data_IF_796425846136
#
_entry.id   IF_796425846136
#
_cell.length_a   1.000
_cell.length_b   1.000
_cell.length_c   1.000
_cell.angle_alpha   90.00
_cell.angle_beta   90.00
_cell.angle_gamma   90.00
#
_symmetry.space_group_name_H-M   'P 1'
#
loop_
_entity.id
_entity.type
_entity.pdbx_description
1 polymer ?
#
# COMPACT_ATOMS: atom_id res chain seq x y z
N UNK A 1 30.77 -7.39 12.72
CA UNK A 1 31.44 -6.54 11.44
C UNK A 1 30.06 -6.31 10.52
N UNK A 2 30.04 -5.34 10.75
CA UNK A 2 28.47 -4.27 10.07
C UNK A 2 28.48 -4.71 8.71
N UNK A 3 27.29 -4.97 7.91
CA UNK A 3 26.84 -4.44 6.74
C UNK A 3 26.01 -3.51 6.61
N UNK A 4 26.08 -1.85 6.47
CA UNK A 4 25.24 -0.60 6.56
C UNK A 4 24.34 -0.80 5.36
N UNK A 5 23.85 -1.01 5.04
CA UNK A 5 22.49 -0.64 4.06
C UNK A 5 22.43 0.86 4.25
N UNK A 6 23.24 1.43 2.90
CA UNK A 6 22.94 3.35 3.10
C UNK A 6 21.46 3.39 3.19
N UNK A 7 20.56 4.55 3.62
CA UNK A 7 19.37 5.24 3.52
C UNK A 7 19.59 6.29 1.96
N UNK A 8 19.51 5.90 1.17
CA UNK A 8 19.25 6.52 0.21
C UNK A 8 18.39 7.53 0.41
N UNK A 9 18.15 8.73 0.38
CA UNK A 9 17.08 9.65 0.54
C UNK A 9 16.05 9.47 -0.82
N UNK A 10 14.21 10.10 -0.36
CA UNK A 10 13.84 9.65 -1.81
C UNK A 10 14.30 10.46 -2.38
N UNK A 11 14.11 10.32 -4.04
CA UNK A 11 14.76 11.15 -4.95
C UNK A 11 13.13 11.61 -5.60
N UNK A 12 13.62 13.23 -5.00
CA UNK A 12 12.06 14.32 -5.49
C UNK A 12 13.03 15.00 -6.47
N UNK A 13 12.34 14.04 -8.01
CA UNK A 13 12.63 14.92 -9.08
C UNK A 13 12.28 16.07 -9.29
N UNK A 14 13.14 17.44 -9.38
CA UNK A 14 13.12 18.89 -9.94
C UNK A 14 13.14 18.78 -11.12
N UNK A 15 11.66 18.78 -11.79
CA UNK A 15 11.79 18.99 -12.76
C UNK A 15 11.65 20.54 -13.08
N UNK A 16 12.54 21.37 -13.78
CA UNK A 16 13.21 22.55 -13.92
C UNK A 16 12.72 22.33 -15.82
N UNK A 17 11.86 23.04 -16.00
CA UNK A 17 12.32 23.83 -17.39
C UNK A 17 11.57 22.86 -18.76
N UNK A 18 9.95 23.06 -19.30
CA UNK A 18 9.94 23.29 -20.66
C UNK A 18 8.19 22.97 -21.16
N UNK A 19 8.21 23.99 -21.97
CA UNK A 19 6.59 23.94 -21.88
C UNK A 19 5.84 22.61 -22.53
N UNK A 20 5.05 21.81 -21.57
CA UNK A 20 3.44 21.39 -21.47
C UNK A 20 3.05 21.88 -20.38
N UNK A 21 1.26 21.98 -20.90
CA UNK A 21 0.50 22.37 -20.57
C UNK A 21 -0.09 22.78 -19.01
N UNK A 22 0.30 23.39 -17.67
CA UNK A 22 -0.27 23.16 -16.79
C UNK A 22 -1.03 22.17 -16.18
N UNK A 23 -0.58 21.08 -15.86
CA UNK A 23 -1.10 20.13 -15.07
C UNK A 23 -1.53 20.02 -13.80
N UNK A 24 -2.83 19.75 -14.11
CA UNK A 24 -3.31 20.54 -12.67
C UNK A 24 -3.03 19.51 -11.43
N UNK A 25 -2.46 18.80 -11.92
CA UNK A 25 -1.87 17.34 -10.41
C UNK A 25 -0.40 17.66 -10.84
N UNK A 26 0.25 17.14 -9.93
CA UNK A 26 2.15 16.71 -9.52
C UNK A 26 2.02 15.66 -8.80
N UNK A 27 3.12 15.04 -8.99
CA UNK A 27 3.83 13.69 -8.59
C UNK A 27 4.04 14.12 -7.35
N UNK A 28 3.64 13.47 -6.15
CA UNK A 28 3.93 13.63 -5.14
C UNK A 28 5.20 12.57 -4.06
N UNK A 29 4.80 11.09 -5.13
CA UNK A 29 5.77 10.19 -4.59
C UNK A 29 5.35 8.83 -5.71
N UNK A 30 6.70 8.41 -5.33
CA UNK A 30 6.35 7.17 -6.49
C UNK A 30 7.34 6.47 -5.72
N UNK A 31 6.59 4.86 -6.04
CA UNK A 31 7.79 3.78 -5.20
C UNK A 31 7.70 2.20 -6.13
N UNK A 32 8.43 2.07 -6.63
CA UNK A 32 8.24 0.46 -7.36
C UNK A 32 8.89 -0.49 -6.40
N UNK A 33 8.19 -1.60 -5.89
CA UNK A 33 9.05 -2.74 -5.68
C UNK A 33 8.87 -4.51 -6.12
N UNK A 34 9.89 -4.69 -6.97
CA UNK A 34 9.50 -5.78 -8.03
C UNK A 34 8.28 -5.39 -8.95
N UNK A 35 7.09 -6.36 -8.70
CA UNK A 35 5.92 -5.94 -9.16
C UNK A 35 4.59 -5.18 -9.20
N UNK A 36 5.00 -4.63 -7.41
CA UNK A 36 4.17 -3.45 -6.83
C UNK A 36 4.80 -2.07 -6.97
N UNK A 37 3.95 -1.61 -7.91
CA UNK A 37 3.78 -0.12 -7.90
C UNK A 37 2.84 1.09 -7.61
N UNK A 38 3.44 2.24 -6.87
CA UNK A 38 2.45 2.98 -6.12
C UNK A 38 3.05 4.33 -6.07
N UNK A 39 1.60 5.30 -7.12
CA UNK A 39 1.69 6.86 -7.04
C UNK A 39 1.24 7.23 -6.51
N UNK A 40 1.71 8.47 -5.56
CA UNK A 40 0.39 9.30 -4.96
C UNK A 40 0.61 10.74 -5.67
N UNK A 41 -0.54 11.46 -6.23
CA UNK A 41 -0.64 12.44 -7.35
C UNK A 41 -2.04 13.55 -6.23
N UNK A 42 -1.21 14.50 -6.13
CA UNK A 42 -2.32 15.59 -5.71
C UNK A 42 -2.27 17.09 -6.42
N UNK A 43 -3.36 17.70 -6.39
CA UNK A 43 -3.33 18.93 -7.43
C UNK A 43 -2.34 20.33 -7.01
N UNK A 44 -1.99 20.78 -7.67
CA UNK A 44 -0.24 21.52 -7.15
C UNK A 44 -0.94 22.69 -6.44
N UNK A 45 -2.42 23.09 -6.09
CA UNK A 45 -2.75 24.02 -5.21
C UNK A 45 -2.69 23.56 -3.77
N UNK A 46 -2.65 22.18 -3.30
CA UNK A 46 -2.64 22.02 -2.19
C UNK A 46 -1.36 20.44 -2.25
N UNK A 47 -0.35 21.00 -3.12
CA UNK A 47 1.54 20.20 -2.96
C UNK A 47 2.47 21.08 -2.24
N UNK A 48 1.90 22.34 -1.57
CA UNK A 48 2.88 23.06 -0.36
C UNK A 48 2.49 22.89 1.31
N UNK A 49 1.35 21.97 1.32
CA UNK A 49 0.53 21.76 2.04
C UNK A 49 0.94 20.40 2.59
N UNK A 50 1.54 19.40 1.96
CA UNK A 50 2.13 18.19 1.83
C UNK A 50 3.03 18.04 2.28
N UNK A 51 3.47 17.54 3.64
CA UNK A 51 4.23 17.26 4.60
C UNK A 51 4.83 15.77 5.10
N UNK A 52 6.11 15.70 5.68
CA UNK A 52 6.32 14.51 6.58
C UNK A 52 5.82 13.30 5.78
N UNK A 53 6.17 13.42 4.32
CA UNK A 53 6.21 12.21 2.78
C UNK A 53 7.67 11.14 3.31
N UNK A 54 7.01 9.86 4.00
CA UNK A 54 7.87 8.75 3.88
C UNK A 54 7.46 7.44 3.49
N UNK A 55 8.13 6.69 3.48
CA UNK A 55 7.70 5.69 2.14
C UNK A 55 8.48 4.27 3.06
N UNK A 56 7.78 3.20 2.73
CA UNK A 56 8.17 2.10 3.70
C UNK A 56 7.73 0.37 2.96
N UNK A 57 8.67 0.05 2.57
CA UNK A 57 8.33 -1.21 1.65
C UNK A 57 8.50 -2.54 2.64
N UNK A 58 7.36 -3.77 2.62
CA UNK A 58 7.52 -5.05 3.44
C UNK A 58 7.30 -5.93 2.44
N UNK A 59 8.68 -6.64 2.26
CA UNK A 59 8.80 -8.24 1.19
C UNK A 59 7.86 -9.20 2.06
N UNK A 60 7.09 -10.01 1.50
CA UNK A 60 6.64 -11.28 1.89
C UNK A 60 6.17 -12.69 0.88
N UNK A 61 7.36 -12.65 0.04
CA UNK A 61 7.76 -13.73 -0.75
C UNK A 61 8.57 -14.64 0.10
N UNK A 62 8.81 -15.96 -0.57
CA UNK A 62 9.89 -17.06 0.02
C UNK A 62 10.94 -16.55 0.91
N UNK A 63 11.10 -17.17 2.11
CA UNK A 63 12.35 -16.84 3.06
C UNK A 63 11.71 -15.23 3.72
N UNK A 64 10.47 -14.66 3.36
CA UNK A 64 10.25 -13.40 3.69
C UNK A 64 10.86 -12.04 3.41
N UNK A 65 11.51 -12.34 2.19
CA UNK A 65 12.19 -11.11 1.08
C UNK A 65 12.25 -11.77 -0.79
N UNK A 66 12.23 -13.05 -0.87
CA UNK A 66 12.59 -12.93 -2.36
C UNK A 66 10.89 -13.77 -2.75
N UNK A 67 10.88 -12.82 -3.44
CA UNK A 67 9.17 -12.63 -4.52
C UNK A 67 8.64 -11.18 -4.94
N UNK A 68 7.40 -11.85 -5.44
CA UNK A 68 6.88 -10.16 -5.33
C UNK A 68 5.33 -9.82 -4.85
N UNK A 69 5.69 -10.63 -3.99
CA UNK A 69 4.38 -10.45 -2.48
C UNK A 69 5.17 -9.29 -1.44
N UNK A 70 4.17 -8.57 -1.21
CA UNK A 70 4.55 -7.53 -0.54
C UNK A 70 3.60 -6.56 -0.22
N UNK A 71 4.02 -5.34 0.58
CA UNK A 71 3.73 -4.04 0.34
C UNK A 71 4.73 -2.78 -0.06
N UNK A 72 3.69 -1.73 -0.63
CA UNK A 72 4.54 -0.11 -0.25
C UNK A 72 3.61 0.32 0.40
N UNK A 73 4.35 0.98 1.15
CA UNK A 73 3.27 2.40 2.07
C UNK A 73 4.10 3.61 2.13
N UNK A 74 2.90 4.31 1.95
CA UNK A 74 3.31 5.74 2.02
C UNK A 74 2.45 6.78 2.88
N UNK A 75 3.40 7.33 4.32
CA UNK A 75 2.88 7.87 5.04
C UNK A 75 3.18 9.41 4.33
N UNK A 76 2.54 10.05 4.91
CA UNK A 76 1.97 12.08 4.82
C UNK A 76 1.30 12.37 5.38
N UNK A 77 1.87 13.77 5.66
CA UNK A 77 0.93 14.74 6.42
C UNK A 77 0.18 15.81 5.44
N UNK A 78 -1.12 15.90 5.15
CA UNK A 78 -1.61 16.94 4.52
C UNK A 78 -2.40 18.06 5.63
N UNK A 79 -1.96 19.08 5.70
CA UNK A 79 -2.40 20.16 7.16
C UNK A 79 -2.32 19.36 8.09
N UNK A 80 -3.28 18.91 9.37
CA UNK A 80 -3.27 18.14 10.34
C UNK A 80 -3.66 17.01 9.96
N UNK A 81 -4.12 16.27 8.72
CA UNK A 81 -4.54 15.35 8.55
C UNK A 81 -3.42 14.02 8.56
N UNK A 82 -3.04 13.17 8.94
CA UNK A 82 -1.65 11.73 8.40
C UNK A 82 -2.59 11.04 7.50
N UNK A 83 -1.83 10.97 6.50
CA UNK A 83 -2.80 9.83 5.50
C UNK A 83 -1.64 8.73 5.08
N UNK A 84 -1.92 7.38 5.11
CA UNK A 84 -0.74 6.13 4.99
C UNK A 84 -2.07 5.86 3.68
N UNK A 85 -1.28 5.38 2.47
CA UNK A 85 -1.70 4.77 1.38
C UNK A 85 -1.38 3.27 1.38
N UNK A 86 -1.35 2.25 1.80
CA UNK A 86 -0.81 0.99 1.85
C UNK A 86 -1.03 0.04 0.50
N UNK A 87 -0.23 -0.04 -0.44
CA UNK A 87 -0.42 -0.78 -2.06
C UNK A 87 -0.06 -2.29 -1.60
N UNK A 88 -0.72 -3.51 -1.31
CA UNK A 88 0.21 -4.70 -1.16
C UNK A 88 -0.80 -5.43 -2.23
N UNK A 89 0.21 -6.94 -2.47
CA UNK A 89 -0.13 -7.99 -3.37
C UNK A 89 0.42 -9.17 -2.03
N UNK A 90 -0.53 -9.76 -2.10
CA UNK A 90 -0.45 -10.52 -0.78
C UNK A 90 -0.78 -12.22 -1.28
N UNK A 91 -0.58 -13.00 -0.69
CA UNK A 91 -0.45 -13.98 -0.90
C UNK A 91 -1.39 -15.03 -2.07
N UNK A 92 -1.09 -15.27 -2.72
CA UNK A 92 -2.14 -16.17 -3.85
C UNK A 92 -2.30 -17.32 -3.68
N UNK A 93 -3.47 -17.85 -4.18
CA UNK A 93 -3.63 -19.74 -4.26
C UNK A 93 -5.70 -19.77 -3.62
N UNK A 94 -5.87 -20.43 -3.83
CA UNK A 94 -7.23 -21.42 -3.67
C UNK A 94 -7.40 -22.72 -2.77
N UNK A 95 -5.74 -23.16 -1.71
CA UNK A 95 -6.06 -24.17 -1.54
C UNK A 95 -5.90 -23.90 0.04
N UNK A 96 -6.89 -24.50 0.59
CA UNK A 96 -6.93 -24.75 2.04
C UNK A 96 -6.01 -24.07 3.10
N UNK A 97 -6.41 -23.26 3.59
CA UNK A 97 -4.87 -22.44 4.61
C UNK A 97 -4.52 -21.21 3.68
N UNK A 98 -4.76 -21.17 2.81
CA UNK A 98 -4.35 -20.12 1.76
C UNK A 98 -4.58 -18.75 2.43
N UNK A 99 -6.06 -18.34 2.91
CA UNK A 99 -6.40 -17.14 3.63
C UNK A 99 -5.97 -16.84 4.73
N UNK A 100 -5.48 -17.93 5.16
CA UNK A 100 -4.83 -17.72 6.88
C UNK A 100 -3.41 -16.92 6.54
N UNK A 101 -3.05 -17.47 5.13
CA UNK A 101 -1.49 -17.17 5.13
C UNK A 101 -1.60 -15.57 4.72
N UNK A 102 -2.57 -14.81 3.42
CA UNK A 102 -2.75 -13.56 3.48
C UNK A 102 -3.05 -12.26 4.24
N UNK A 103 -4.19 -12.70 5.57
CA UNK A 103 -4.20 -13.04 6.94
C UNK A 103 -3.15 -12.20 7.77
N UNK A 104 -1.85 -13.66 7.64
CA UNK A 104 -0.31 -13.13 8.29
C UNK A 104 -0.03 -12.67 7.58
N UNK A 105 0.10 -12.56 6.06
CA UNK A 105 0.90 -10.90 5.57
C UNK A 105 0.33 -9.48 6.10
N UNK A 106 -0.92 -9.37 5.71
CA UNK A 106 -1.55 -8.04 6.80
C UNK A 106 -0.97 -7.97 8.00
N UNK A 107 -0.81 -8.68 8.71
CA UNK A 107 -0.11 -9.24 10.02
C UNK A 107 1.27 -8.62 10.08
N UNK A 108 2.08 -9.11 9.28
CA UNK A 108 3.58 -8.88 8.64
C UNK A 108 3.34 -8.02 8.16
N UNK A 109 3.09 -7.03 7.61
CA UNK A 109 2.68 -5.70 7.07
C UNK A 109 2.49 -4.82 7.87
N UNK A 110 1.29 -4.52 9.13
CA UNK A 110 1.47 -3.74 9.53
C UNK A 110 2.47 -4.26 10.85
N UNK A 111 3.40 -5.09 11.53
CA UNK A 111 4.30 -4.73 12.06
C UNK A 111 5.23 -4.50 11.76
N UNK A 112 5.66 -4.77 10.48
CA UNK A 112 7.19 -4.20 10.14
C UNK A 112 7.06 -2.94 9.26
N UNK A 113 5.94 -2.83 8.94
CA UNK A 113 5.65 -0.94 8.31
C UNK A 113 6.25 -0.39 9.41
N UNK A 114 7.25 0.45 9.37
CA UNK A 114 7.76 1.51 10.34
C UNK A 114 8.20 2.98 9.55
N UNK A 115 7.66 3.73 9.66
CA UNK A 115 7.83 5.07 9.65
C UNK A 115 8.73 5.78 10.29
N UNK A 116 10.15 6.77 9.80
CA UNK A 116 11.32 7.10 10.77
C UNK A 116 10.28 7.98 11.55
N UNK A 117 10.86 8.97 12.71
CA UNK A 117 10.40 10.27 13.25
C UNK A 117 11.11 11.21 12.66
N UNK A 118 10.20 12.21 12.48
CA UNK A 118 10.99 13.46 11.84
C UNK A 118 10.97 14.45 13.24
N UNK A 119 12.48 14.04 13.42
CA UNK A 119 12.80 15.29 14.76
C UNK A 119 12.92 16.98 14.24
N UNK A 120 12.35 17.75 15.60
CA UNK A 120 12.52 19.10 15.50
C UNK A 120 11.08 20.08 14.95
N UNK A 121 10.17 19.03 14.69
CA UNK A 121 8.66 19.73 14.39
C UNK A 121 7.82 19.19 15.93
N UNK A 122 6.67 19.86 16.21
CA UNK A 122 6.02 20.19 17.29
C UNK A 122 4.47 19.42 16.86
N UNK A 123 4.95 18.44 15.84
CA UNK A 123 3.99 17.39 15.26
C UNK A 123 4.21 16.25 15.49
N UNK A 124 3.55 15.40 16.38
CA UNK A 124 3.73 13.73 16.54
C UNK A 124 3.60 13.28 15.02
N UNK A 125 4.51 12.75 14.58
CA UNK A 125 4.40 11.99 13.12
C UNK A 125 3.88 10.60 13.19
N UNK A 126 3.21 9.77 12.84
CA UNK A 126 2.71 8.79 12.72
C UNK A 126 4.16 7.41 12.04
N UNK A 127 4.43 6.77 13.32
CA UNK A 127 5.73 5.41 12.84
C UNK A 127 4.85 4.49 12.36
N UNK A 128 3.78 3.85 12.76
CA UNK A 128 2.59 2.75 12.43
C UNK A 128 1.96 3.26 11.21
N UNK A 129 1.17 2.43 10.75
CA UNK A 129 0.13 2.32 10.01
C UNK A 129 -0.98 2.73 10.27
N UNK A 130 -1.46 1.97 11.93
CA UNK A 130 -2.62 2.37 12.28
C UNK A 130 -2.41 3.25 13.69
N UNK A 131 -1.08 4.41 13.27
CA UNK A 131 -1.52 5.83 13.64
C UNK A 131 -1.63 6.64 12.91
N UNK A 132 -2.35 6.43 12.23
CA UNK A 132 -2.42 7.41 10.47
C UNK A 132 -4.28 7.75 11.11
N UNK A 133 -4.35 9.16 10.62
CA UNK A 133 -6.10 9.47 10.67
C UNK A 133 -6.83 9.26 9.60
N UNK A 134 -6.03 9.13 8.85
CA UNK A 134 -6.83 8.47 7.64
C UNK A 134 -5.72 7.06 6.54
N UNK A 135 -6.24 5.81 6.90
CA UNK A 135 -6.11 4.84 6.07
C UNK A 135 -6.41 4.45 5.23
N UNK A 136 -5.76 4.45 3.48
CA UNK A 136 -6.13 4.04 2.36
C UNK A 136 -5.34 2.66 1.92
N UNK A 137 -5.88 1.44 2.44
CA UNK A 137 -5.54 0.31 1.98
C UNK A 137 -5.87 -0.73 0.80
N UNK A 138 -5.21 -0.80 -0.14
CA UNK A 138 -5.45 -1.34 -1.60
C UNK A 138 -4.39 -1.93 -2.38
N UNK A 139 -4.89 -2.50 -3.47
CA UNK A 139 -3.75 -3.63 -4.38
C UNK A 139 -4.22 -4.88 -4.60
N UNK A 140 -3.87 -6.28 -4.98
CA UNK A 140 -4.21 -7.41 -5.11
C UNK A 140 -3.81 -8.24 -3.64
N UNK A 141 -5.06 -8.35 -3.26
CA UNK A 141 -5.63 -8.73 -1.62
C UNK A 141 -5.76 -10.54 -2.10
N UNK A 142 -5.56 -10.76 -3.14
CA UNK A 142 -5.60 -12.22 -3.32
C UNK A 142 -6.53 -12.80 -2.81
N UNK A 143 -7.82 -12.37 -2.03
CA UNK A 143 -9.05 -12.99 -1.22
C UNK A 143 -9.99 -13.81 -1.99
N UNK A 144 -10.28 -14.96 -2.42
CA UNK A 144 -11.10 -15.56 -3.20
C UNK A 144 -12.79 -15.68 -2.89
N UNK A 145 -13.33 -16.39 -3.33
CA UNK A 145 -14.85 -16.84 -3.53
C UNK A 145 -14.88 -18.06 -2.92
N UNK A 146 -14.91 -18.47 -1.62
CA UNK A 146 -14.66 -19.92 -0.94
C UNK A 146 -16.07 -20.78 -1.95
N UNK A 147 -15.97 -20.69 -2.91
CA UNK A 147 -17.41 -22.20 -3.47
C UNK A 147 -16.56 -22.42 -4.62
N UNK A 148 -16.90 -23.54 -5.06
CA UNK A 148 -16.93 -24.18 -6.24
C UNK A 148 -17.03 -23.29 -7.46
N UNK A 149 -15.99 -23.15 -8.31
CA UNK A 149 -16.12 -23.07 -9.64
C UNK A 149 -17.82 -23.42 -10.27
N UNK A 150 -18.03 -24.70 -10.30
CA UNK A 150 -19.52 -24.25 -10.90
C UNK A 150 -20.39 -23.85 -10.24
N UNK A 151 -20.25 -23.59 -8.56
CA UNK A 151 -21.06 -22.46 -7.54
C UNK A 151 -20.73 -21.07 -8.18
N UNK A 152 -19.85 -21.00 -8.32
CA UNK A 152 -19.11 -19.32 -9.14
C UNK A 152 -19.88 -19.40 -10.14
N UNK A 153 -19.59 -20.07 -11.39
CA UNK A 153 -19.93 -19.69 -12.87
C UNK A 153 -21.96 -19.55 -12.83
N UNK A 154 -22.85 -20.79 -12.06
CA UNK A 154 -24.01 -20.08 -12.19
C UNK A 154 -24.33 -18.95 -11.13
N UNK A 155 -23.39 -18.57 -10.06
CA UNK A 155 -23.95 -17.19 -9.24
C UNK A 155 -23.84 -16.30 -10.25
N UNK A 156 -22.62 -16.23 -11.23
CA UNK A 156 -22.16 -15.38 -11.64
C UNK A 156 -23.04 -14.74 -13.02
N UNK A 157 -24.01 -16.30 -13.74
CA UNK A 157 -24.61 -16.00 -14.83
C UNK A 157 -26.06 -15.55 -14.71
N UNK A 158 -26.20 -15.90 -12.79
CA UNK A 158 -27.68 -14.98 -12.70
C UNK A 158 -27.32 -13.84 -12.20
N UNK A 159 -26.06 -12.97 -11.98
CA UNK A 159 -25.80 -11.58 -11.30
C UNK A 159 -26.00 -11.81 -10.32
N UNK A 160 -25.71 -12.52 -9.67
CA UNK A 160 -26.27 -12.57 -7.74
C UNK A 160 -25.04 -12.44 -7.13
N UNK A 161 -24.38 -11.02 -7.31
CA UNK A 161 -23.18 -10.63 -7.31
C UNK A 161 -23.42 -10.75 -5.02
N UNK A 162 -24.59 -10.60 -4.34
CA UNK A 162 -25.01 -10.82 -2.71
C UNK A 162 -24.54 -12.10 -2.66
N UNK A 163 -24.83 -12.89 -3.06
CA UNK A 163 -24.82 -14.77 -2.86
C UNK A 163 -23.05 -14.50 -2.77
N UNK A 164 -22.26 -14.15 -3.93
CA UNK A 164 -21.04 -14.18 -4.54
C UNK A 164 -20.07 -13.53 -3.43
N UNK A 165 -20.30 -12.11 -2.59
CA UNK A 165 -19.63 -11.38 -2.02
C UNK A 165 -20.13 -11.78 -0.52
N UNK A 166 -21.18 -12.52 0.14
CA UNK A 166 -21.42 -13.67 1.30
C UNK A 166 -20.11 -14.76 1.22
N UNK A 167 -19.72 -15.40 0.15
CA UNK A 167 -18.59 -15.67 0.22
C UNK A 167 -17.09 -15.70 -0.42
N UNK A 168 -16.74 -14.25 0.08
CA UNK A 168 -16.02 -13.57 0.12
C UNK A 168 -14.82 -13.72 1.19
N UNK A 169 -13.67 -14.16 1.31
CA UNK A 169 -13.18 -14.42 1.91
C UNK A 169 -12.38 -13.31 3.16
N UNK A 170 -12.26 -12.04 2.01
CA UNK A 170 -12.14 -10.81 2.67
C UNK A 170 -12.71 -9.66 3.53
N UNK A 171 -13.87 -10.62 3.76
CA UNK A 171 -15.48 -10.43 3.58
C UNK A 171 -15.39 -10.72 5.21
N UNK A 172 -14.84 -11.86 6.03
CA UNK A 172 -15.22 -12.01 7.01
C UNK A 172 -13.69 -12.00 7.90
#
# INVERSE_FOLDING_TARGET
MSYGYGNAPPYVEETNGTAAGHTRYCLVASKQMVGLFLMVWARREIKSDIRNLKVSCVGRGLMGYLGNKGSISVSMLLHQTSFCFVCSHLTSGHKDGDEHRRNSDVMEILRKTRFPMVYGQYERSAETVLEHDRIVWLGDLNYRIALSYRAVKALVEMRDWKALLEKDQGKT
#
